data_IF_204796443954
#
_entry.id   IF_204796443954
#
_cell.length_a   1.000
_cell.length_b   1.000
_cell.length_c   1.000
_cell.angle_alpha   90.00
_cell.angle_beta   90.00
_cell.angle_gamma   90.00
#
_symmetry.space_group_name_H-M   'P 1'
#
loop_
_entity.id
_entity.type
_entity.pdbx_description
1 polymer ?
#
# COMPACT_ATOMS: atom_id res chain seq x y z
N UNK A 1 -11.31 10.88 12.53
CA UNK A 1 -10.98 9.98 12.37
C UNK A 1 -11.56 9.59 10.76
N UNK A 2 -10.14 9.75 9.21
CA UNK A 2 -11.21 9.46 8.32
C UNK A 2 -10.60 8.14 8.09
N UNK A 3 -11.88 7.68 7.22
CA UNK A 3 -11.57 6.06 6.57
C UNK A 3 -11.69 6.10 5.20
N UNK A 4 -10.47 5.77 4.19
CA UNK A 4 -10.78 6.06 2.56
C UNK A 4 -10.58 3.71 3.26
N UNK A 5 -11.48 3.71 1.62
CA UNK A 5 -11.23 2.21 1.26
C UNK A 5 -11.79 2.21 -0.21
N UNK A 6 -10.59 1.33 -1.10
CA UNK A 6 -10.89 1.12 -2.11
C UNK A 6 -10.85 -0.58 -2.23
N UNK A 7 -11.91 -0.88 -3.25
CA UNK A 7 -11.90 -2.37 -3.57
C UNK A 7 -11.79 -2.54 -5.41
N UNK A 8 -11.26 -3.10 -5.45
CA UNK A 8 -11.28 -3.61 -6.78
C UNK A 8 -11.10 -4.94 -7.27
N UNK A 9 -11.54 -5.21 -8.53
CA UNK A 9 -10.99 -6.95 -8.77
C UNK A 9 -9.97 -6.84 -10.07
N UNK A 10 -8.84 -7.67 -10.22
CA UNK A 10 -7.77 -7.76 -10.73
C UNK A 10 -7.50 -9.05 -11.58
N UNK A 11 -7.07 -8.99 -12.59
CA UNK A 11 -7.20 -9.61 -13.89
C UNK A 11 -6.04 -10.60 -13.66
N UNK A 12 -5.64 -11.14 -12.55
CA UNK A 12 -4.34 -12.06 -11.73
C UNK A 12 -4.77 -12.90 -10.90
N UNK A 13 -4.00 -13.87 -10.88
CA UNK A 13 -4.02 -14.53 -9.88
C UNK A 13 -3.79 -13.72 -8.46
N UNK A 14 -4.59 -14.28 -7.54
CA UNK A 14 -4.12 -13.74 -6.22
C UNK A 14 -3.01 -13.60 -5.54
N UNK A 15 -2.53 -15.09 -6.15
CA UNK A 15 -0.73 -15.32 -5.63
C UNK A 15 -0.12 -14.41 -6.40
N UNK A 16 0.20 -13.76 -7.40
CA UNK A 16 0.89 -13.15 -8.08
C UNK A 16 0.19 -11.39 -7.60
N UNK A 17 -0.76 -11.31 -6.83
CA UNK A 17 -1.29 -9.76 -6.73
C UNK A 17 -0.39 -9.93 -5.56
N UNK A 18 -0.18 -10.90 -4.27
CA UNK A 18 0.09 -10.79 -3.20
C UNK A 18 1.58 -10.84 -3.07
N UNK A 19 2.09 -11.56 -4.03
CA UNK A 19 3.82 -11.27 -4.50
C UNK A 19 4.54 -9.87 -4.75
N UNK A 20 3.69 -8.87 -5.69
CA UNK A 20 4.35 -7.57 -5.71
C UNK A 20 4.16 -7.04 -4.07
N UNK A 21 2.48 -6.97 -3.31
CA UNK A 21 2.76 -6.41 -2.40
C UNK A 21 3.49 -7.01 -0.90
N UNK A 22 3.56 -8.44 -1.27
CA UNK A 22 4.56 -8.57 0.42
C UNK A 22 5.82 -8.53 0.64
N UNK A 23 6.33 -8.27 -0.82
CA UNK A 23 7.68 -7.97 -0.83
C UNK A 23 7.25 -6.37 -0.70
N UNK A 24 8.06 -6.08 0.81
CA UNK A 24 8.20 -4.61 1.43
C UNK A 24 9.26 -3.71 0.82
N UNK A 25 10.34 -4.44 -0.17
CA UNK A 25 11.22 -3.28 -0.25
C UNK A 25 10.76 -3.28 -2.06
N UNK A 26 9.57 -3.44 -2.56
CA UNK A 26 9.34 -3.27 -3.70
C UNK A 26 8.31 -2.55 -3.80
N UNK A 27 8.93 -1.47 -4.87
CA UNK A 27 8.01 -0.05 -5.41
C UNK A 27 7.79 0.45 -6.62
N UNK A 28 8.15 -0.90 -7.45
CA UNK A 28 7.45 -0.10 -8.77
C UNK A 28 6.31 0.00 -9.35
N UNK A 29 6.00 -0.48 -8.35
CA UNK A 29 4.10 -0.25 -8.40
C UNK A 29 3.72 1.00 -7.75
N UNK A 30 4.07 1.91 -7.22
CA UNK A 30 4.21 3.45 -6.41
C UNK A 30 4.80 4.35 -7.48
N UNK A 31 4.40 5.06 -8.10
CA UNK A 31 5.35 5.55 -9.06
C UNK A 31 5.79 6.98 -8.39
N UNK A 32 5.36 7.51 -7.16
CA UNK A 32 6.17 8.27 -6.29
C UNK A 32 7.51 8.15 -5.86
N UNK A 33 8.19 6.77 -5.92
CA UNK A 33 8.87 6.83 -4.97
C UNK A 33 9.68 5.56 -6.00
N UNK A 34 11.12 6.12 -5.64
CA UNK A 34 12.24 5.25 -6.80
C UNK A 34 12.75 4.41 -5.70
N UNK A 35 12.65 3.99 -4.77
CA UNK A 35 13.63 3.05 -3.70
C UNK A 35 12.98 3.11 -2.73
N UNK A 36 13.22 1.90 -1.83
CA UNK A 36 13.29 1.77 -0.45
C UNK A 36 14.01 1.01 0.43
N UNK A 37 14.30 1.66 1.89
CA UNK A 37 15.72 0.92 2.55
C UNK A 37 14.90 0.45 3.54
N UNK A 38 15.36 -1.24 4.20
CA UNK A 38 15.11 -1.33 5.10
C UNK A 38 15.64 -1.14 6.28
N UNK A 39 14.85 -1.43 7.59
CA UNK A 39 15.35 -0.89 8.66
C UNK A 39 14.96 -1.66 9.75
N UNK A 40 15.09 -2.81 10.15
CA UNK A 40 14.36 -3.84 10.80
C UNK A 40 12.32 -4.21 10.26
N UNK A 41 11.75 -3.93 11.46
CA UNK A 41 10.18 -3.66 10.86
C UNK A 41 9.84 -2.75 9.87
N UNK A 42 10.80 -1.91 9.68
CA UNK A 42 10.01 -1.05 8.94
C UNK A 42 11.05 -0.37 7.68
N UNK A 43 10.09 0.60 6.65
CA UNK A 43 10.67 0.40 5.55
C UNK A 43 10.82 2.16 5.59
N UNK A 44 11.49 2.40 4.54
CA UNK A 44 11.90 4.38 4.46
C UNK A 44 11.82 4.26 3.10
N UNK A 45 11.60 5.49 2.64
CA UNK A 45 11.81 6.22 1.28
C UNK A 45 11.02 7.53 1.53
N UNK A 46 12.18 8.17 0.11
CA UNK A 46 11.60 9.73 -0.62
C UNK A 46 10.01 9.27 -1.24
N UNK A 47 9.20 10.11 -0.52
CA UNK A 47 8.10 10.65 -1.87
C UNK A 47 8.13 11.41 -2.08
N UNK A 48 7.55 11.74 -3.68
CA UNK A 48 8.05 12.90 -4.26
C UNK A 48 6.80 13.88 -3.62
N UNK A 49 6.90 15.20 -3.55
CA UNK A 49 6.74 15.83 -3.07
C UNK A 49 5.86 15.87 -1.21
N UNK A 50 6.53 14.73 -0.78
CA UNK A 50 5.84 14.84 0.63
C UNK A 50 7.02 14.31 1.64
N UNK A 51 8.41 14.33 0.83
CA UNK A 51 9.68 14.14 2.08
C UNK A 51 9.61 12.31 2.25
N UNK A 52 10.67 12.72 3.37
CA UNK A 52 10.85 10.92 3.83
C UNK A 52 9.89 10.41 4.79
N UNK A 53 9.47 9.48 4.49
CA UNK A 53 8.36 8.42 4.76
C UNK A 53 9.13 7.59 6.02
N UNK A 54 8.83 6.86 7.19
CA UNK A 54 8.87 6.24 7.32
C UNK A 54 7.86 4.79 7.91
N UNK A 55 7.54 3.95 7.50
CA UNK A 55 6.49 2.91 7.97
C UNK A 55 6.56 1.83 8.39
N UNK A 56 6.46 1.82 9.51
CA UNK A 56 6.54 -0.05 10.44
C UNK A 56 5.57 -1.20 9.70
N UNK A 57 5.86 -2.03 9.33
CA UNK A 57 5.12 -3.23 9.38
C UNK A 57 4.66 -3.96 10.44
N UNK A 58 3.17 -3.91 10.04
CA UNK A 58 2.24 -4.58 11.09
C UNK A 58 1.86 -5.85 11.08
N UNK A 59 1.68 -6.53 9.93
CA UNK A 59 1.60 -7.51 9.55
C UNK A 59 1.56 -8.18 8.33
N UNK A 60 2.37 -9.10 7.76
CA UNK A 60 2.80 -9.47 6.32
C UNK A 60 2.66 -11.20 6.74
N UNK A 61 1.36 -11.29 6.32
CA UNK A 61 0.45 -12.72 6.92
C UNK A 61 0.11 -13.55 5.17
N UNK A 62 1.34 -14.39 4.76
CA UNK A 62 0.94 -15.22 3.64
C UNK A 62 -0.01 -15.96 3.78
N UNK A 63 -0.38 -16.48 4.64
CA UNK A 63 -1.55 -17.11 4.78
C UNK A 63 -3.02 -16.46 4.60
N UNK A 64 -3.34 -15.44 5.03
CA UNK A 64 -4.40 -14.46 4.62
C UNK A 64 -4.29 -13.60 3.65
N UNK A 65 -2.84 -13.42 3.19
CA UNK A 65 -2.60 -11.99 1.89
C UNK A 65 -2.80 -11.20 2.52
N UNK A 66 -2.51 -10.65 3.89
CA UNK A 66 -2.89 -9.44 4.16
C UNK A 66 -1.64 -8.69 4.39
N UNK A 67 -1.31 -7.60 4.46
CA UNK A 67 -0.35 -6.25 5.08
C UNK A 67 -1.09 -5.21 5.48
N UNK A 68 -0.49 -5.20 6.81
CA UNK A 68 -0.96 -3.64 7.49
C UNK A 68 0.44 -3.27 7.75
N UNK A 69 0.50 -2.06 7.48
CA UNK A 69 1.43 -0.78 7.89
C UNK A 69 0.87 0.57 8.47
N UNK A 70 2.26 1.20 9.15
CA UNK A 70 1.51 2.61 9.65
C UNK A 70 2.74 3.21 9.30
N UNK A 71 2.44 4.50 8.87
CA UNK A 71 3.15 5.91 8.54
C UNK A 71 3.65 6.19 10.17
N UNK A 72 5.14 5.92 10.56
CA UNK A 72 5.52 5.98 12.15
C UNK A 72 6.16 7.58 11.98
N UNK A 73 6.95 8.01 11.27
CA UNK A 73 7.79 9.38 10.64
C UNK A 73 7.52 9.94 9.40
N UNK A 74 6.94 10.87 9.42
CA UNK A 74 6.43 12.09 8.07
C UNK A 74 6.69 12.98 8.28
N UNK A 75 6.83 14.17 7.05
CA UNK A 75 7.10 15.44 7.62
C UNK A 75 5.64 16.78 7.76
N UNK A 76 4.92 15.80 7.59
CA UNK A 76 3.45 16.33 7.72
C UNK A 76 3.08 15.58 9.14
N UNK A 77 2.24 16.47 9.77
CA UNK A 77 2.33 15.75 11.76
C UNK A 77 0.96 14.91 11.59
N UNK A 78 1.45 13.82 11.26
CA UNK A 78 0.18 12.81 11.20
C UNK A 78 0.15 12.15 12.86
N UNK A 79 -1.50 12.17 13.50
CA UNK A 79 -1.67 11.80 14.77
C UNK A 79 -2.33 10.04 14.61
N UNK A 80 -2.79 9.59 13.57
CA UNK A 80 -2.97 8.31 13.37
C UNK A 80 -2.85 7.83 11.64
N UNK A 81 -2.05 6.45 11.84
CA UNK A 81 -2.29 6.03 10.29
C UNK A 81 -2.37 4.38 10.31
N UNK A 82 -3.26 3.79 9.21
CA UNK A 82 -3.12 2.82 9.52
C UNK A 82 -3.78 2.39 8.05
N UNK A 83 -2.66 1.22 7.36
CA UNK A 83 -3.40 0.73 6.33
C UNK A 83 -3.34 -0.95 6.16
N UNK A 84 -4.24 -1.31 5.54
CA UNK A 84 -4.79 -2.43 5.54
C UNK A 84 -5.13 -2.59 4.23
N UNK A 85 -3.95 -3.85 3.18
CA UNK A 85 -4.06 -4.70 2.35
C UNK A 85 -4.59 -5.75 2.35
N UNK A 86 -5.66 -6.42 1.71
CA UNK A 86 -6.10 -7.78 1.70
C UNK A 86 -6.27 -8.16 0.21
N UNK A 87 -5.57 -9.63 -0.02
CA UNK A 87 -5.67 -9.85 -1.64
C UNK A 87 -6.99 -10.86 -1.22
N UNK A 88 -8.13 -11.03 -1.89
CA UNK A 88 -8.77 -12.48 -1.85
C UNK A 88 -8.99 -12.49 -3.28
N UNK A 89 -8.75 -14.39 -3.08
CA UNK A 89 -9.32 -15.22 -4.45
C UNK A 89 -10.58 -15.08 -4.96
N UNK A 90 -10.71 -15.08 -6.17
CA UNK A 90 -12.21 -15.21 -6.89
C UNK A 90 -12.13 -16.16 -7.62
N UNK A 91 -11.08 -16.80 -8.63
CA UNK A 91 -11.10 -17.95 -9.36
C UNK A 91 -9.58 -17.73 -9.64
N UNK A 92 -8.82 -18.87 -10.35
CA UNK A 92 -7.57 -18.89 -10.79
C UNK A 92 -6.70 -17.78 -11.59
N UNK A 93 -7.50 -17.07 -12.09
CA UNK A 93 -7.50 -15.68 -13.23
C UNK A 93 -7.90 -14.38 -12.79
N UNK A 94 -8.58 -14.22 -11.68
CA UNK A 94 -8.89 -13.17 -11.10
C UNK A 94 -8.80 -12.96 -9.72
N UNK A 95 -8.29 -11.94 -8.61
CA UNK A 95 -8.71 -11.63 -7.35
C UNK A 95 -9.07 -10.60 -6.50
N UNK A 96 -9.37 -10.26 -6.01
CA UNK A 96 -9.84 -9.07 -5.44
C UNK A 96 -8.74 -8.53 -4.72
N UNK A 97 -8.79 -7.18 -4.34
CA UNK A 97 -7.54 -6.26 -3.34
C UNK A 97 -8.57 -5.19 -3.03
N UNK A 98 -8.68 -5.39 -1.42
CA UNK A 98 -9.29 -4.70 -0.18
C UNK A 98 -8.47 -3.74 0.26
N UNK A 99 -8.21 -2.23 -0.13
CA UNK A 99 -7.18 -1.31 0.71
C UNK A 99 -8.01 -0.55 1.58
N UNK A 100 -7.70 -0.46 2.88
CA UNK A 100 -8.14 0.71 3.47
C UNK A 100 -6.90 1.55 4.08
N UNK A 101 -7.59 2.61 4.29
CA UNK A 101 -6.57 3.40 5.49
C UNK A 101 -7.25 4.13 6.26
N UNK A 102 -6.73 4.60 7.19
CA UNK A 102 -7.12 5.26 8.67
C UNK A 102 -5.98 6.04 8.64
N UNK A 103 -7.02 7.65 8.78
CA UNK A 103 -5.36 8.75 8.59
C UNK A 103 -6.54 9.72 9.88
N UNK A 104 -5.72 10.30 10.55
CA UNK A 104 -6.15 11.63 11.19
C UNK A 104 -4.62 12.52 11.15
N UNK A 105 -4.97 13.98 11.17
CA UNK A 105 -6.48 14.56 11.31
C UNK A 105 -6.92 14.42 9.78
N UNK A 106 -8.00 14.15 9.97
CA UNK A 106 -8.75 14.07 8.51
C UNK A 106 -8.76 15.11 7.47
N UNK A 107 -7.61 16.09 7.58
CA UNK A 107 -7.42 16.96 6.54
C UNK A 107 -6.89 16.27 5.54
N UNK A 108 -5.92 15.39 6.28
CA UNK A 108 -4.94 14.62 5.01
C UNK A 108 -5.37 13.60 4.00
N UNK A 109 -6.90 13.38 4.40
CA UNK A 109 -7.76 12.33 3.77
C UNK A 109 -7.86 12.18 2.20
N UNK A 110 -8.11 13.77 1.83
CA UNK A 110 -7.88 13.64 0.34
C UNK A 110 -6.74 13.25 0.03
N UNK A 111 -5.10 14.32 0.11
CA UNK A 111 -4.25 13.29 -0.16
C UNK A 111 -3.47 11.91 -0.31
N UNK A 112 -3.91 11.50 1.23
CA UNK A 112 -3.62 9.78 0.98
C UNK A 112 -4.50 9.11 0.33
N UNK A 113 -6.08 9.36 0.06
CA UNK A 113 -6.72 8.56 -1.15
C UNK A 113 -6.40 8.97 -2.49
N UNK A 114 -5.49 10.24 -2.61
CA UNK A 114 -5.18 10.41 -4.58
C UNK A 114 -3.99 9.32 -4.18
N UNK A 115 -3.13 9.89 -3.24
CA UNK A 115 -2.14 8.79 -2.97
C UNK A 115 -2.43 7.24 -3.50
N UNK A 116 -3.46 6.40 -2.78
CA UNK A 116 -4.21 5.26 -3.04
C UNK A 116 -4.14 5.04 -4.71
N UNK A 117 -5.10 5.91 -5.01
CA UNK A 117 -5.46 5.33 -6.43
C UNK A 117 -4.10 5.68 -7.61
N UNK A 118 -2.89 6.66 -7.25
CA UNK A 118 -2.06 6.42 -8.09
C UNK A 118 -1.38 5.38 -8.28
N UNK A 119 -1.38 5.10 -6.69
CA UNK A 119 -0.74 3.12 -6.52
C UNK A 119 -1.38 2.41 -7.13
N UNK A 120 -2.82 2.60 -7.05
CA UNK A 120 -3.79 1.82 -7.92
C UNK A 120 -3.32 1.36 -9.31
N UNK A 121 -3.26 2.41 -10.22
CA UNK A 121 -2.87 2.84 -11.24
C UNK A 121 -1.32 2.04 -11.49
N UNK A 122 -0.14 2.19 -10.70
CA UNK A 122 0.73 1.57 -10.45
C UNK A 122 0.77 -0.08 -10.68
N UNK A 123 -0.26 -0.55 -9.99
CA UNK A 123 -0.38 -1.94 -9.83
C UNK A 123 -1.10 -2.45 -11.09
N UNK A 124 -1.85 -1.53 -11.32
CA UNK A 124 -2.36 -2.39 -12.78
C UNK A 124 -1.44 -2.31 -14.01
N UNK A 125 -0.32 -1.30 -13.74
CA UNK A 125 0.49 -1.49 -15.02
C UNK A 125 1.78 -2.64 -14.38
N UNK A 126 1.89 -2.88 -13.59
CA UNK A 126 2.72 -3.74 -12.98
C UNK A 126 1.87 -5.30 -13.64
N UNK A 127 1.18 -5.43 -13.08
CA UNK A 127 0.51 -6.66 -13.35
C UNK A 127 -0.07 -6.80 -14.96
N UNK A 128 0.24 -5.97 -15.99
CA UNK A 128 -0.53 -6.38 -17.48
C UNK A 128 1.45 -5.83 -18.04
N UNK A 129 2.29 -5.89 -17.50
CA UNK A 129 3.65 -5.81 -17.97
C UNK A 129 4.38 -7.49 -17.66
N UNK A 130 3.80 -8.19 -16.61
CA UNK A 130 3.96 -9.57 -16.76
C UNK A 130 3.41 -10.23 -17.45
#
# INVERSE_FOLDING_TARGET
MKVLKEELILNCTAQKLWSILSDISRCDWVPTINEITLDGECRIFEMEGRGIVKEKILLNDDSKMMLQYSAIETRTPIDHHLATMHVTEIDENSCTLIWTTEIDPEIFGDAVHQGMLVSIEGIKKVINQQ
#
